data_IF_201314381723
#
_entry.id   IF_201314381723
#
_cell.length_a   1.000
_cell.length_b   1.000
_cell.length_c   1.000
_cell.angle_alpha   90.00
_cell.angle_beta   90.00
_cell.angle_gamma   90.00
#
_symmetry.space_group_name_H-M   'P 1'
#
loop_
_entity.id
_entity.type
_entity.pdbx_description
1 polymer ?
#
# COMPACT_ATOMS: atom_id res chain seq x y z
N UNK A 1 -15.66 -1.33 -3.72
CA UNK A 1 -14.58 -1.86 -2.56
C UNK A 1 -14.39 -0.33 -1.91
N UNK A 2 -14.10 0.38 -2.53
CA UNK A 2 -13.46 1.64 -1.89
C UNK A 2 -13.66 3.05 -2.48
N UNK A 3 -14.67 3.79 -1.46
CA UNK A 3 -14.38 5.49 -2.48
C UNK A 3 -14.27 6.24 -1.37
N UNK A 4 -13.19 7.65 -2.00
CA UNK A 4 -12.69 8.58 -1.09
C UNK A 4 -13.61 9.45 -1.79
N UNK A 5 -14.15 10.42 -1.06
CA UNK A 5 -15.01 11.72 -1.56
C UNK A 5 -14.39 13.16 -1.09
N UNK A 6 -14.13 14.05 -1.84
CA UNK A 6 -13.63 15.38 -1.70
C UNK A 6 -12.83 15.41 0.09
N UNK A 7 -11.68 14.52 -0.11
CA UNK A 7 -10.92 15.00 1.28
C UNK A 7 -10.55 15.76 1.25
N UNK A 8 -10.52 16.24 2.41
CA UNK A 8 -9.57 17.51 2.99
C UNK A 8 -8.45 17.43 4.28
N UNK A 9 -7.06 17.55 3.79
CA UNK A 9 -6.82 16.87 4.90
C UNK A 9 -4.98 18.34 5.05
N UNK A 10 -5.19 18.14 6.45
CA UNK A 10 -4.80 19.66 6.93
C UNK A 10 -3.59 19.49 7.81
N UNK A 11 -2.13 20.13 7.93
CA UNK A 11 -0.87 19.86 8.45
C UNK A 11 -0.99 21.28 8.96
N UNK A 12 -1.35 21.49 10.21
CA UNK A 12 -1.91 22.68 10.50
C UNK A 12 -2.78 23.84 9.35
N UNK A 13 -1.49 24.33 9.18
CA UNK A 13 -2.20 25.33 7.92
C UNK A 13 -1.77 25.30 6.48
N UNK A 14 -0.90 23.99 6.28
CA UNK A 14 -0.92 23.26 5.30
C UNK A 14 -1.92 22.72 4.83
N UNK A 15 -2.61 22.71 3.26
CA UNK A 15 -3.56 21.95 2.76
C UNK A 15 -3.05 21.09 2.16
N UNK A 16 -2.74 20.00 2.94
CA UNK A 16 -2.15 18.66 2.20
C UNK A 16 -2.79 18.12 0.81
N UNK A 17 -4.43 17.76 1.08
CA UNK A 17 -5.40 17.24 0.33
C UNK A 17 -6.66 18.12 -0.07
N UNK A 18 -6.73 18.40 -1.25
CA UNK A 18 -7.25 19.35 -1.58
C UNK A 18 -8.79 19.03 -2.59
N UNK A 19 -9.56 17.82 -1.37
CA UNK A 19 -11.10 17.73 -2.91
C UNK A 19 -10.77 16.43 -3.55
N UNK A 20 -9.40 15.29 -2.65
CA UNK A 20 -9.17 14.34 -3.12
C UNK A 20 -10.52 13.30 -3.39
N UNK A 21 -10.70 12.89 -4.39
CA UNK A 21 -11.65 11.95 -4.49
C UNK A 21 -10.96 10.42 -5.70
N UNK A 22 -11.15 9.24 -5.33
CA UNK A 22 -10.93 8.24 -5.99
C UNK A 22 -11.63 6.50 -6.10
N UNK A 23 -11.82 6.27 -6.66
CA UNK A 23 -12.47 4.95 -6.28
C UNK A 23 -11.58 3.85 -6.66
N UNK A 24 -11.67 2.63 -5.91
CA UNK A 24 -11.19 1.44 -6.25
C UNK A 24 -12.24 -0.09 -6.01
N UNK A 25 -12.34 -0.63 -7.00
CA UNK A 25 -12.81 -2.15 -7.60
C UNK A 25 -12.42 -3.20 -6.82
N UNK A 26 -13.15 -3.94 -6.59
CA UNK A 26 -12.90 -5.36 -5.80
C UNK A 26 -11.76 -5.77 -6.93
N UNK A 27 -10.93 -6.56 -6.23
CA UNK A 27 -9.33 -7.14 -7.04
C UNK A 27 -8.73 -6.38 -8.06
N UNK A 28 -8.75 -5.20 -8.27
CA UNK A 28 -8.06 -4.07 -9.07
C UNK A 28 -6.60 -4.25 -8.05
N UNK A 29 -5.53 -3.94 -9.04
CA UNK A 29 -4.24 -3.16 -8.56
C UNK A 29 -4.72 -1.54 -9.07
N UNK A 30 -4.83 -0.58 -8.25
CA UNK A 30 -4.71 0.74 -8.51
C UNK A 30 -3.39 1.32 -8.17
N UNK A 31 -3.05 2.13 -8.85
CA UNK A 31 -1.68 3.14 -8.74
C UNK A 31 -2.13 4.54 -8.54
N UNK A 32 -1.44 4.66 -7.42
CA UNK A 32 -1.59 6.65 -7.21
C UNK A 32 0.05 7.27 -7.58
N UNK A 33 0.28 7.71 -8.33
CA UNK A 33 1.71 8.62 -8.91
C UNK A 33 1.44 9.77 -8.77
N UNK A 34 3.18 10.39 -8.62
CA UNK A 34 3.22 11.79 -8.46
C UNK A 34 4.56 12.17 -7.59
N UNK A 35 5.24 13.29 -7.86
CA UNK A 35 6.17 13.66 -7.46
C UNK A 35 6.15 13.65 -5.32
N UNK A 36 7.38 13.23 -4.86
CA UNK A 36 7.56 13.09 -3.70
C UNK A 36 6.54 15.11 -2.79
N UNK A 37 5.86 15.05 -1.60
CA UNK A 37 5.51 15.92 -1.37
C UNK A 37 3.81 16.12 -2.08
N UNK A 38 3.52 15.61 -2.84
CA UNK A 38 2.21 15.31 -3.85
C UNK A 38 0.94 15.20 -2.43
N UNK A 39 1.10 14.35 -1.75
CA UNK A 39 0.05 14.60 -0.61
C UNK A 39 -0.32 12.62 -1.03
N UNK A 40 0.65 11.79 -1.73
CA UNK A 40 0.18 10.31 -1.58
C UNK A 40 0.21 9.41 -0.03
N UNK A 41 1.11 9.12 0.30
CA UNK A 41 1.64 8.72 2.08
C UNK A 41 0.22 9.82 2.78
N UNK A 42 -0.23 11.10 2.88
CA UNK A 42 -1.30 11.78 3.19
C UNK A 42 -2.69 11.12 3.07
N UNK A 43 -2.73 10.64 1.88
CA UNK A 43 -4.36 10.12 1.29
C UNK A 43 -4.00 8.74 2.14
N UNK A 44 -2.96 7.87 1.90
CA UNK A 44 -3.02 6.45 2.71
C UNK A 44 -3.28 6.68 4.35
N UNK A 45 -2.34 7.43 4.44
CA UNK A 45 -2.82 7.69 6.30
C UNK A 45 -3.94 7.87 6.66
N UNK A 46 -4.88 9.06 5.98
CA UNK A 46 -6.38 9.04 6.14
C UNK A 46 -7.01 8.01 5.75
N UNK A 47 -7.07 7.12 4.62
CA UNK A 47 -7.44 6.01 4.52
C UNK A 47 -7.47 4.41 5.68
N UNK A 48 -5.76 4.35 6.64
CA UNK A 48 -5.88 3.62 7.33
C UNK A 48 -6.02 4.10 8.81
N UNK A 49 -6.93 5.30 8.51
CA UNK A 49 -7.36 6.28 10.10
C UNK A 49 -6.40 6.52 11.02
N UNK A 50 -5.05 7.12 10.26
CA UNK A 50 -3.77 7.96 10.78
C UNK A 50 -4.03 9.07 10.99
N UNK A 51 -4.39 9.63 9.85
CA UNK A 51 -4.76 10.94 9.78
C UNK A 51 -6.57 11.20 9.62
N UNK A 52 -7.06 11.72 10.14
CA UNK A 52 -8.68 12.35 10.30
C UNK A 52 -8.67 13.46 9.48
N UNK A 53 -9.60 13.57 8.15
CA UNK A 53 -9.55 14.66 7.10
C UNK A 53 -10.27 15.35 7.57
N UNK A 54 -10.83 16.83 7.34
CA UNK A 54 -11.34 17.99 7.75
C UNK A 54 -12.77 18.08 7.37
N UNK A 55 -12.87 17.58 6.43
CA UNK A 55 -14.38 17.52 5.16
C UNK A 55 -13.27 15.83 4.70
N UNK A 56 -14.75 16.20 3.51
CA UNK A 56 -15.09 14.42 2.73
C UNK A 56 -15.17 13.33 3.38
N UNK A 57 -15.51 12.15 2.74
CA UNK A 57 -15.36 10.60 3.34
C UNK A 57 -14.47 9.81 2.56
N UNK A 58 -14.49 8.34 3.53
CA UNK A 58 -13.75 7.42 3.34
C UNK A 58 -15.24 6.40 3.53
N UNK A 59 -15.18 5.64 2.47
CA UNK A 59 -16.20 4.85 2.62
C UNK A 59 -16.09 3.02 1.91
N UNK A 60 -15.87 2.17 2.96
CA UNK A 60 -15.04 0.68 2.51
C UNK A 60 -16.41 -0.28 2.23
N UNK A 61 -16.64 -0.79 1.72
CA UNK A 61 -17.61 -1.84 1.44
C UNK A 61 -19.25 -0.89 1.91
N UNK A 62 -19.11 -0.49 1.88
CA UNK A 62 -20.68 1.03 2.28
C UNK A 62 -20.24 1.19 3.58
N UNK A 63 -19.36 1.31 4.27
CA UNK A 63 -19.19 1.80 5.61
C UNK A 63 -18.39 3.06 5.59
N UNK A 64 -18.68 4.01 6.05
CA UNK A 64 -17.90 5.13 6.52
C UNK A 64 -16.74 4.72 7.65
N UNK A 65 -15.56 4.37 7.16
CA UNK A 65 -14.12 4.67 8.05
C UNK A 65 -13.53 5.96 8.22
N UNK A 66 -13.45 6.68 7.79
CA UNK A 66 -12.82 8.41 7.63
C UNK A 66 -13.29 8.45 9.55
N UNK A 67 -11.98 8.73 10.13
CA UNK A 67 -11.65 9.29 11.59
C UNK A 67 -11.93 8.13 12.30
N UNK A 68 -12.19 6.44 11.78
CA UNK A 68 -12.07 5.75 12.39
C UNK A 68 -10.92 5.31 13.05
N UNK A 69 -10.66 4.85 14.43
CA UNK A 69 -9.41 4.36 15.11
C UNK A 69 -8.84 3.08 14.19
N UNK A 70 -7.08 3.49 13.87
CA UNK A 70 -6.58 2.19 12.72
C UNK A 70 -6.76 0.91 13.07
N UNK A 71 -7.16 0.32 14.13
CA UNK A 71 -7.66 -1.01 15.09
C UNK A 71 -8.75 -1.25 13.99
N UNK A 72 -9.89 -0.72 14.13
CA UNK A 72 -11.09 -0.99 13.23
C UNK A 72 -10.72 -1.05 12.11
N UNK A 73 -10.15 -0.11 11.25
CA UNK A 73 -10.06 -0.08 9.99
C UNK A 73 -9.10 -1.79 9.61
N UNK A 74 -8.30 -1.96 10.34
CA UNK A 74 -7.94 -3.20 9.85
C UNK A 74 -8.44 -4.36 10.07
N UNK A 75 -9.93 -4.14 11.33
CA UNK A 75 -10.62 -5.40 11.56
C UNK A 75 -11.51 -5.09 10.31
N UNK A 76 -11.42 -4.66 9.43
CA UNK A 76 -12.46 -4.21 8.24
C UNK A 76 -11.60 -4.61 7.09
N UNK A 77 -10.41 -5.20 6.97
CA UNK A 77 -9.55 -5.91 6.31
C UNK A 77 -9.06 -4.54 5.34
N UNK A 78 -8.77 -3.09 5.62
CA UNK A 78 -7.76 -2.75 5.38
C UNK A 78 -6.28 -2.68 6.16
N UNK A 79 -5.27 -2.83 5.17
CA UNK A 79 -4.00 -3.23 6.28
C UNK A 79 -2.82 -2.59 4.68
N UNK A 80 -2.20 -1.48 5.62
CA UNK A 80 -1.00 -0.76 5.19
C UNK A 80 0.33 -0.94 5.81
N UNK A 81 1.17 -1.27 4.01
CA UNK A 81 2.35 -0.98 4.42
C UNK A 81 3.59 0.46 4.10
N UNK A 82 3.24 1.11 5.48
CA UNK A 82 3.96 2.20 5.23
C UNK A 82 5.72 2.39 4.06
N UNK A 83 5.93 3.49 4.16
CA UNK A 83 7.01 3.93 3.72
C UNK A 83 8.35 3.71 4.55
N UNK A 84 9.52 3.69 4.35
CA UNK A 84 10.39 2.88 5.24
C UNK A 84 10.59 1.70 6.49
N UNK A 85 9.89 0.66 5.53
CA UNK A 85 9.49 -0.37 5.86
C UNK A 85 8.67 -1.01 7.62
N UNK A 86 9.12 -0.23 8.44
CA UNK A 86 8.93 0.05 10.14
C UNK A 86 8.95 -1.19 10.45
N UNK A 87 9.65 -2.24 10.14
CA UNK A 87 9.68 -3.81 11.04
C UNK A 87 10.58 -3.20 12.31
N UNK A 88 9.82 -4.65 13.48
CA UNK A 88 10.53 -4.28 14.78
C UNK A 88 11.79 -4.49 15.02
N UNK A 89 12.93 -3.92 14.64
CA UNK A 89 13.97 -4.67 14.97
C UNK A 89 14.87 -5.32 15.61
N UNK A 90 14.47 -5.67 17.11
CA UNK A 90 14.31 -6.23 18.24
C UNK A 90 13.85 -7.63 18.02
N UNK A 91 12.82 -7.52 16.91
CA UNK A 91 11.80 -8.75 17.24
C UNK A 91 12.29 -9.58 15.62
N UNK A 92 12.24 -10.92 15.77
CA UNK A 92 12.25 -12.37 14.83
C UNK A 92 11.46 -11.64 13.65
N UNK A 93 11.92 -12.36 12.94
CA UNK A 93 10.77 -12.44 11.31
C UNK A 93 9.64 -12.63 12.07
N UNK A 94 9.40 -13.91 12.74
CA UNK A 94 8.42 -14.73 12.74
C UNK A 94 7.45 -13.48 14.01
N UNK A 95 8.10 -13.28 15.34
CA UNK A 95 7.26 -12.63 15.85
C UNK A 95 6.65 -10.95 15.14
N UNK A 96 7.84 -11.08 14.44
CA UNK A 96 7.09 -9.43 13.49
C UNK A 96 5.46 -9.85 12.49
N UNK A 97 5.62 -11.26 12.18
CA UNK A 97 4.71 -11.65 11.43
C UNK A 97 3.25 -11.88 12.10
N UNK A 98 3.60 -12.32 13.84
CA UNK A 98 2.71 -12.48 14.57
C UNK A 98 2.08 -11.60 15.14
N UNK A 99 2.76 -10.67 15.20
CA UNK A 99 2.21 -8.73 15.47
C UNK A 99 1.28 -8.41 14.15
N UNK A 100 1.27 -9.35 13.22
CA UNK A 100 0.08 -8.76 11.59
C UNK A 100 -1.49 -9.04 11.86
N UNK A 101 -0.86 -10.70 12.83
CA UNK A 101 -2.51 -11.10 13.25
C UNK A 101 -2.71 -11.13 14.57
N UNK A 102 -2.49 -9.93 15.31
CA UNK A 102 -2.63 -9.75 16.52
C UNK A 102 -4.14 -9.34 16.63
N UNK A 103 -4.84 -8.78 16.01
CA UNK A 103 -6.61 -8.81 15.93
C UNK A 103 -7.33 -10.41 15.66
N UNK A 104 -6.45 -11.00 14.75
CA UNK A 104 -7.74 -12.49 15.25
C UNK A 104 -7.31 -13.08 16.08
N UNK A 105 -8.40 -14.30 16.42
CA UNK A 105 -8.09 -15.56 17.24
C UNK A 105 -7.93 -16.77 16.74
N UNK A 106 -7.98 -16.76 15.35
CA UNK A 106 -8.39 -18.11 14.31
C UNK A 106 -7.37 -18.94 14.27
N UNK A 107 -6.41 -19.16 15.54
CA UNK A 107 -5.45 -20.01 15.07
C UNK A 107 -5.25 -20.51 14.00
N UNK A 108 -5.93 -21.58 13.53
CA UNK A 108 -5.49 -22.41 12.51
C UNK A 108 -5.64 -21.56 11.22
N UNK A 109 -6.55 -20.54 10.94
CA UNK A 109 -6.36 -19.73 9.83
C UNK A 109 -4.69 -18.86 9.66
N UNK A 110 -4.72 -18.43 11.43
CA UNK A 110 -2.96 -17.57 11.48
C UNK A 110 -1.83 -18.46 10.78
N UNK A 111 -1.65 -19.91 11.34
CA UNK A 111 -1.04 -21.12 10.99
C UNK A 111 -1.05 -21.45 9.39
N UNK A 112 -2.03 -21.31 8.58
CA UNK A 112 -2.04 -21.46 7.31
C UNK A 112 -1.62 -19.92 6.59
N UNK A 113 -1.94 -19.18 7.43
CA UNK A 113 -1.50 -17.46 6.68
C UNK A 113 0.21 -17.48 6.82
N UNK A 114 0.94 -17.99 7.86
CA UNK A 114 2.07 -18.15 8.11
C UNK A 114 3.09 -19.06 6.55
N UNK A 115 2.28 -19.64 6.07
CA UNK A 115 2.58 -20.79 5.18
C UNK A 115 2.51 -20.03 3.96
N UNK A 116 1.56 -19.72 3.70
CA UNK A 116 1.37 -18.49 2.63
C UNK A 116 2.18 -17.86 2.46
N UNK A 117 2.48 -16.83 3.11
CA UNK A 117 3.75 -15.54 3.73
C UNK A 117 5.08 -16.17 3.23
N UNK A 118 5.44 -17.49 4.13
CA UNK A 118 6.80 -17.93 3.26
C UNK A 118 6.47 -18.44 2.29
N UNK A 119 6.06 -19.19 1.73
CA UNK A 119 5.63 -19.46 -0.10
C UNK A 119 5.72 -18.52 -1.02
N UNK A 120 5.16 -17.11 0.22
CA UNK A 120 5.47 -15.84 -0.89
C UNK A 120 6.86 -15.42 -0.75
N UNK A 121 6.98 -15.81 0.47
CA UNK A 121 8.86 -14.89 0.77
C UNK A 121 9.52 -15.78 1.11
N UNK A 122 10.59 -17.13 0.86
CA UNK A 122 11.15 -18.37 1.10
C UNK A 122 12.46 -17.88 2.24
N UNK A 123 12.88 -16.92 1.93
CA UNK A 123 13.87 -16.00 2.26
C UNK A 123 13.15 -15.70 3.94
N UNK A 124 12.67 -15.54 3.89
CA UNK A 124 11.56 -15.14 5.59
C UNK A 124 11.69 -16.21 6.50
N UNK A 125 11.20 -17.60 5.35
CA UNK A 125 11.29 -19.04 6.23
C UNK A 125 12.37 -19.15 7.02
N UNK A 126 13.72 -19.13 5.88
CA UNK A 126 15.07 -19.10 5.97
C UNK A 126 16.11 -18.50 7.09
N UNK A 127 14.97 -17.16 7.73
CA UNK A 127 15.46 -16.58 8.68
C UNK A 127 14.63 -15.93 9.51
N UNK A 128 13.38 -16.97 9.68
CA UNK A 128 12.43 -16.82 10.32
C UNK A 128 12.06 -16.59 12.16
N UNK A 129 13.75 -17.07 12.47
CA UNK A 129 13.82 -17.15 14.12
C UNK A 129 15.22 -15.37 14.28
N UNK A 130 15.37 -15.12 13.10
CA UNK A 130 16.56 -14.39 12.36
C UNK A 130 16.00 -12.66 13.48
N UNK A 131 16.57 -11.88 13.89
CA UNK A 131 16.10 -10.35 14.54
C UNK A 131 15.84 -9.47 13.39
N UNK A 132 14.98 -9.07 13.06
CA UNK A 132 14.47 -8.58 11.70
C UNK A 132 15.64 -7.01 11.58
N UNK A 133 15.58 -6.22 12.40
CA UNK A 133 16.99 -5.21 12.36
C UNK A 133 18.52 -5.83 11.57
N UNK A 134 18.86 -7.16 11.74
CA UNK A 134 19.75 -7.75 10.48
C UNK A 134 19.35 -7.86 9.19
N UNK A 135 18.19 -8.14 9.17
CA UNK A 135 17.83 -8.39 7.36
C UNK A 135 18.34 -7.15 6.74
N UNK A 136 18.60 -7.67 5.39
CA UNK A 136 18.85 -6.41 4.23
C UNK A 136 17.65 -5.70 4.08
N UNK A 137 17.60 -4.98 3.36
CA UNK A 137 16.75 -3.71 3.01
C UNK A 137 15.36 -4.64 2.44
N UNK A 138 15.65 -4.96 0.95
CA UNK A 138 14.60 -6.10 0.90
C UNK A 138 13.81 -7.16 1.88
N UNK A 139 14.75 -7.69 2.22
CA UNK A 139 14.23 -8.68 3.29
C UNK A 139 13.33 -7.77 4.12
N UNK A 140 14.19 -6.58 4.51
CA UNK A 140 12.81 -6.03 5.65
C UNK A 140 11.29 -5.69 4.99
N UNK A 141 11.38 -5.30 3.48
CA UNK A 141 10.55 -4.78 2.42
C UNK A 141 9.35 -6.05 2.60
N UNK A 142 9.54 -7.34 2.40
CA UNK A 142 9.00 -8.39 2.23
C UNK A 142 8.67 -8.88 3.97
N UNK A 143 9.13 -8.30 4.88
CA UNK A 143 8.05 -8.85 6.30
C UNK A 143 7.53 -7.61 6.49
N UNK A 144 7.22 -6.47 6.17
CA UNK A 144 6.67 -5.36 6.51
C UNK A 144 5.59 -5.97 5.27
N UNK A 145 5.74 -6.56 4.43
CA UNK A 145 4.27 -6.77 3.27
C UNK A 145 3.71 -8.04 3.97
N UNK A 146 4.54 -8.79 3.90
CA UNK A 146 4.17 -10.39 5.34
C UNK A 146 3.22 -10.19 6.24
N UNK A 147 3.87 -9.46 7.29
CA UNK A 147 3.43 -8.46 8.06
C UNK A 147 2.14 -8.03 7.90
N UNK A 148 1.71 -7.24 7.00
CA UNK A 148 0.63 -6.73 6.69
C UNK A 148 -0.92 -8.08 6.23
N UNK A 149 -0.05 -8.71 5.44
CA UNK A 149 -0.71 -9.77 4.74
C UNK A 149 -1.52 -10.75 6.07
N UNK A 150 -0.65 -11.40 6.85
CA UNK A 150 -0.94 -11.69 8.59
C UNK A 150 -2.70 -11.08 8.81
N UNK A 151 -2.78 -9.95 8.13
CA UNK A 151 -4.28 -9.73 8.86
C UNK A 151 -5.52 -9.95 7.82
N UNK A 152 -5.34 -10.73 6.62
CA UNK A 152 -6.17 -10.98 5.77
C UNK A 152 -6.60 -9.97 5.24
N UNK A 153 -6.19 -9.27 4.93
CA UNK A 153 -6.41 -7.76 4.26
C UNK A 153 -7.65 -7.96 2.58
N UNK A 154 -8.19 -7.62 2.66
CA UNK A 154 -9.70 -7.36 1.54
C UNK A 154 -8.66 -6.08 1.10
N UNK A 155 -7.91 -5.40 1.11
CA UNK A 155 -7.52 -3.92 0.73
C UNK A 155 -6.18 -3.84 0.96
N UNK A 156 -4.89 -4.01 0.55
CA UNK A 156 -3.65 -3.47 0.95
C UNK A 156 -3.48 -1.94 0.46
N UNK A 157 -2.30 -1.11 1.24
CA UNK A 157 -2.19 -0.16 0.90
C UNK A 157 -0.46 -0.31 0.97
N UNK A 158 -0.10 -0.01 -0.07
CA UNK A 158 1.36 0.13 -0.44
C UNK A 158 1.85 1.37 -0.75
N UNK A 159 2.93 1.93 0.28
CA UNK A 159 3.19 3.16 0.06
C UNK A 159 5.19 2.73 -0.14
N UNK A 160 5.39 3.54 -1.43
CA UNK A 160 6.12 3.40 -2.03
C UNK A 160 7.48 1.99 -1.58
N UNK A 161 6.71 0.53 -1.99
CA UNK A 161 7.49 -0.40 -1.93
C UNK A 161 8.58 -1.12 -1.92
N UNK A 162 8.96 -0.02 -3.65
CA UNK A 162 10.21 -0.14 -4.03
C UNK A 162 11.22 0.44 -3.54
N UNK A 163 10.95 1.92 -2.56
CA UNK A 163 12.28 2.48 -2.73
C UNK A 163 13.10 1.95 -1.66
N UNK A 164 14.23 2.87 -2.56
CA UNK A 164 16.22 2.41 -1.59
C UNK A 164 16.22 0.56 -2.03
N UNK A 165 15.45 0.39 -2.98
CA UNK A 165 15.73 -0.89 -3.05
C UNK A 165 16.89 -0.96 -4.64
N UNK A 166 17.60 -2.07 -4.70
CA UNK A 166 18.34 -2.65 -5.92
C UNK A 166 17.53 -2.88 -6.84
N UNK A 167 17.84 -2.33 -8.38
CA UNK A 167 16.90 -3.17 -9.49
C UNK A 167 16.53 -4.14 -9.49
N UNK A 168 16.55 -5.40 -9.36
CA UNK A 168 16.51 -6.41 -9.33
C UNK A 168 15.59 -7.11 -8.08
N UNK A 169 15.91 -6.63 -7.03
CA UNK A 169 14.66 -6.58 -6.01
C UNK A 169 13.32 -5.63 -6.10
N UNK A 170 13.58 -4.69 -7.06
CA UNK A 170 12.55 -4.11 -7.52
C UNK A 170 11.40 -4.60 -8.12
N UNK A 171 11.87 -5.60 -9.01
CA UNK A 171 11.37 -6.63 -9.98
C UNK A 171 10.28 -7.35 -9.71
N UNK A 172 11.81 -7.83 -8.60
CA UNK A 172 10.74 -9.25 -7.38
C UNK A 172 9.58 -8.72 -6.51
N UNK A 173 9.60 -6.99 -6.02
CA UNK A 173 8.44 -6.72 -5.19
C UNK A 173 7.44 -6.51 -6.32
N UNK A 174 7.60 -6.18 -7.54
CA UNK A 174 6.49 -5.91 -7.84
C UNK A 174 5.40 -7.17 -8.56
N UNK A 175 6.44 -8.04 -8.80
CA UNK A 175 6.43 -9.67 -8.93
C UNK A 175 4.91 -10.10 -8.33
N UNK A 176 5.86 -9.86 -6.57
CA UNK A 176 5.09 -10.30 -5.29
C UNK A 176 3.71 -9.33 -5.11
N UNK A 177 3.25 -8.43 -5.58
CA UNK A 177 2.26 -7.70 -5.73
C UNK A 177 1.82 -8.35 -6.41
N UNK A 178 1.59 -8.65 -7.55
CA UNK A 178 0.93 -9.24 -8.57
C UNK A 178 0.51 -10.60 -8.40
N UNK A 179 1.35 -11.49 -7.87
CA UNK A 179 1.18 -12.57 -7.14
C UNK A 179 -0.21 -12.15 -5.89
N UNK A 180 0.13 -11.35 -4.93
CA UNK A 180 -1.07 -11.38 -3.73
C UNK A 180 -2.03 -10.47 -4.82
N UNK A 181 -1.94 -10.04 -5.36
CA UNK A 181 -3.65 -9.81 -5.75
C UNK A 181 -4.12 -10.85 -6.90
N UNK A 182 -3.47 -11.67 -7.26
CA UNK A 182 -3.96 -13.16 -8.03
C UNK A 182 -4.90 -14.11 -7.15
N UNK A 183 -4.33 -13.79 -5.48
CA UNK A 183 -5.13 -14.28 -4.55
C UNK A 183 -6.29 -13.63 -4.22
N UNK A 184 -6.74 -12.37 -4.61
CA UNK A 184 -7.98 -12.06 -4.40
C UNK A 184 -8.02 -10.20 -3.79
N UNK A 185 -6.89 -10.18 -3.35
CA UNK A 185 -6.62 -8.90 -2.41
C UNK A 185 -6.50 -7.97 -3.20
N UNK A 186 -7.27 -7.14 -2.95
CA UNK A 186 -7.50 -5.78 -3.95
C UNK A 186 -6.14 -4.65 -3.59
N UNK A 187 -5.32 -3.88 -4.08
CA UNK A 187 -4.38 -3.16 -3.73
C UNK A 187 -4.06 -1.69 -4.19
N UNK A 188 -3.91 -1.19 -3.46
CA UNK A 188 -3.82 0.64 -3.72
C UNK A 188 -2.08 0.91 -3.57
N UNK A 189 -1.68 0.82 -5.01
CA UNK A 189 0.13 1.02 -4.68
C UNK A 189 -0.02 2.33 -5.28
N UNK A 190 0.91 3.03 -3.89
CA UNK A 190 1.64 4.54 -3.91
C UNK A 190 3.14 4.29 -4.42
N UNK A 191 3.58 4.61 -5.81
CA UNK A 191 4.98 4.80 -6.32
C UNK A 191 5.45 6.23 -6.48
N UNK A 192 6.35 6.19 -6.45
CA UNK A 192 7.45 7.33 -7.69
C UNK A 192 7.56 6.97 -8.83
N UNK A 193 8.19 5.68 -8.92
CA UNK A 193 8.45 4.83 -9.87
C UNK A 193 6.94 4.21 -11.10
N UNK A 194 6.94 5.77 -12.22
CA UNK A 194 5.69 5.45 -12.44
C UNK A 194 5.37 4.25 -13.77
N UNK A 195 6.59 4.22 -14.44
CA UNK A 195 6.58 3.20 -15.15
C UNK A 195 6.53 1.76 -14.94
N UNK A 196 7.08 0.95 -13.72
CA UNK A 196 6.99 0.02 -13.02
C UNK A 196 5.36 -0.19 -12.26
N UNK A 197 5.06 1.42 -12.02
CA UNK A 197 3.75 1.03 -11.07
C UNK A 197 2.32 1.20 -11.95
N UNK A 198 2.51 1.77 -13.75
CA UNK A 198 1.89 1.59 -14.32
C UNK A 198 1.23 0.24 -15.36
N UNK A 199 3.24 -0.53 -15.28
CA UNK A 199 3.11 -1.95 -15.59
C UNK A 199 2.49 -3.04 -15.08
N UNK A 200 1.38 -3.01 -13.79
CA UNK A 200 1.36 -3.95 -13.15
C UNK A 200 -0.01 -3.52 -12.54
N UNK A 201 -0.73 -2.10 -12.83
CA UNK A 201 -2.04 -1.56 -12.41
C UNK A 201 -2.97 -1.78 -13.92
N UNK A 202 -4.31 -1.77 -12.92
CA UNK A 202 -4.83 -1.88 -14.12
C UNK A 202 -5.87 -0.87 -14.47
N UNK A 203 -5.49 0.48 -13.04
CA UNK A 203 -5.75 1.72 -13.26
C UNK A 203 -5.04 2.88 -12.79
N UNK A 204 -5.02 4.15 -12.74
CA UNK A 204 -3.90 4.72 -12.25
C UNK A 204 -4.64 6.18 -12.01
N UNK A 205 -4.28 6.81 -10.58
CA UNK A 205 -4.43 8.23 -10.55
C UNK A 205 -3.06 9.40 -10.52
N UNK A 206 -3.37 10.51 -11.04
CA UNK A 206 -1.97 11.14 -11.01
C UNK A 206 -2.20 12.54 -9.65
N UNK A 207 -1.68 12.65 -8.65
CA UNK A 207 -1.76 13.59 -7.92
C UNK A 207 -0.59 14.64 -8.24
N UNK A 208 -0.92 15.48 -7.98
CA UNK A 208 -0.01 16.78 -7.68
C UNK A 208 -0.43 17.87 -6.98
N UNK A 209 0.46 18.47 -5.93
CA UNK A 209 0.34 19.38 -5.05
C UNK A 209 -0.96 18.63 -4.16
N UNK A 210 -1.68 18.05 -3.71
CA UNK A 210 -2.72 17.46 -3.15
C UNK A 210 -4.14 17.19 -3.69
N UNK A 211 -3.54 17.65 -5.48
CA UNK A 211 -5.43 17.02 -6.12
C UNK A 211 -4.94 15.68 -6.86
N UNK A 212 -5.72 14.97 -7.17
CA UNK A 212 -6.49 14.94 -8.78
C UNK A 212 -6.46 15.35 -9.93
N UNK A 213 -4.99 15.13 -10.46
CA UNK A 213 -5.18 15.67 -12.02
C UNK A 213 -5.22 14.80 -13.38
N UNK A 214 -4.95 13.69 -13.21
CA UNK A 214 -5.30 12.97 -14.06
C UNK A 214 -5.92 11.42 -13.63
N UNK A 215 -6.78 10.65 -13.97
CA UNK A 215 -7.03 9.42 -13.57
C UNK A 215 -7.55 8.38 -14.92
N UNK A 216 -7.16 6.99 -15.27
CA UNK A 216 -8.05 6.47 -15.97
C UNK A 216 -7.28 4.99 -16.22
N UNK A 217 -7.26 4.38 -17.06
CA UNK A 217 -6.48 2.78 -17.13
C UNK A 217 -5.18 3.16 -17.03
N UNK A 218 -4.38 2.23 -16.56
CA UNK A 218 -2.86 2.64 -16.91
C UNK A 218 -2.60 1.84 -18.46
N UNK A 219 -3.40 1.59 -19.21
CA UNK A 219 -3.11 1.69 -20.71
C UNK A 219 -3.10 3.39 -21.31
N UNK A 220 -4.47 3.94 -21.12
CA UNK A 220 -4.58 5.29 -21.44
C UNK A 220 -3.54 6.54 -20.41
N UNK A 221 -3.20 6.30 -19.75
CA UNK A 221 -2.25 7.05 -18.53
C UNK A 221 -0.68 7.23 -19.55
N UNK A 222 -0.66 5.49 -19.65
CA UNK A 222 0.55 5.43 -20.69
C UNK A 222 1.09 5.52 -22.18
N UNK A 223 -0.23 6.07 -22.36
CA UNK A 223 -0.13 6.54 -23.86
C UNK A 223 -0.14 7.94 -23.37
N UNK A 224 -0.58 8.64 -23.09
CA UNK A 224 -0.47 9.95 -22.76
C UNK A 224 0.74 10.89 -22.66
N UNK A 225 1.07 11.24 -23.60
CA UNK A 225 2.14 12.14 -23.86
C UNK A 225 2.47 13.37 -22.98
N UNK A 226 1.56 13.82 -22.13
CA UNK A 226 1.24 14.76 -21.28
C UNK A 226 2.04 13.95 -19.70
N UNK A 227 1.51 12.59 -19.69
CA UNK A 227 1.48 11.64 -18.20
C UNK A 227 3.22 11.04 -18.31
N UNK A 228 3.56 10.87 -19.99
CA UNK A 228 4.94 10.23 -20.09
C UNK A 228 5.56 11.38 -20.14
N UNK A 229 5.57 12.42 -20.94
CA UNK A 229 6.71 13.46 -20.31
C UNK A 229 6.86 14.20 -18.74
N UNK A 230 5.81 13.92 -18.08
CA UNK A 230 5.86 14.70 -16.56
C UNK A 230 6.25 13.18 -15.75
N UNK A 231 6.11 12.18 -15.99
CA UNK A 231 6.37 11.13 -14.77
C UNK A 231 6.80 10.50 -15.45
N UNK A 232 6.79 9.41 -16.89
CA UNK A 232 7.51 8.58 -17.25
C UNK A 232 8.77 8.72 -18.13
N UNK A 233 9.09 10.10 -17.66
CA UNK A 233 10.95 10.32 -18.56
C UNK A 233 10.85 10.21 -19.48
N UNK A 234 9.76 11.04 -20.64
CA UNK A 234 10.32 11.16 -21.90
C UNK A 234 11.57 11.37 -22.35
N UNK A 235 12.57 10.50 -22.90
CA UNK A 235 13.32 10.30 -24.02
C UNK A 235 12.94 9.56 -25.17
#
# INVERSE_FOLDING_TARGET
>A
MLKVNDINVYYGNIHALKGVSLEIHQGEIVTLIGANGAGKSTLLQTISGLLKPKNGEVVFDNEHVAGKVPQLIVKRGISQVPEGRRVFSNMSVEENLELGAYLRKDKKGIQEDFEKVFQLFPRLLERRKQLSGTLSGGEQQMLAMGRALMARPRLLLLDEPSMGLAPLLVKTIFKIIEEINKTGTTILLVEQNANMALSIADRAYVIETGKIVASGTAEELNQSDQIRNAYLGGH
#
